data_IF_452096531097
#
_entry.id   IF_452096531097
#
_cell.length_a   1.000
_cell.length_b   1.000
_cell.length_c   1.000
_cell.angle_alpha   90.00
_cell.angle_beta   90.00
_cell.angle_gamma   90.00
#
_symmetry.space_group_name_H-M   'P 1'
#
loop_
_entity.id
_entity.type
_entity.pdbx_description
1 polymer ?
#
# COMPACT_ATOMS: atom_id res chain seq x y z
N UNK A 1 22.10 -39.73 -42.32
CA UNK A 1 21.74 -38.22 -42.75
C UNK A 1 20.42 -37.49 -42.13
N UNK A 2 19.90 -37.47 -41.00
CA UNK A 2 18.99 -36.93 -40.71
C UNK A 2 19.50 -36.20 -38.59
N UNK A 3 20.51 -36.59 -38.10
CA UNK A 3 20.33 -35.82 -37.08
C UNK A 3 20.66 -34.41 -36.31
N UNK A 4 21.46 -33.76 -37.18
CA UNK A 4 21.97 -32.86 -37.55
C UNK A 4 20.84 -31.27 -38.04
N UNK A 5 19.79 -32.10 -38.94
CA UNK A 5 18.76 -31.18 -39.27
C UNK A 5 17.94 -31.03 -37.97
N UNK A 6 18.13 -31.84 -36.76
CA UNK A 6 16.88 -31.49 -35.62
C UNK A 6 17.49 -30.70 -34.75
N UNK A 7 19.04 -30.90 -34.45
CA UNK A 7 19.84 -29.86 -33.27
C UNK A 7 19.78 -28.96 -33.78
N UNK A 8 20.06 -28.39 -35.47
CA UNK A 8 20.49 -26.78 -35.75
C UNK A 8 19.07 -26.16 -35.53
N UNK A 9 17.65 -26.90 -35.69
CA UNK A 9 16.03 -26.22 -35.81
C UNK A 9 15.79 -26.17 -34.14
N UNK A 10 16.52 -27.14 -32.96
CA UNK A 10 16.42 -26.29 -31.94
C UNK A 10 17.19 -25.77 -31.38
N UNK A 11 18.30 -25.24 -31.65
CA UNK A 11 19.29 -24.12 -31.66
C UNK A 11 18.80 -22.56 -32.39
N UNK A 12 18.16 -23.11 -33.59
CA UNK A 12 17.57 -21.76 -33.99
C UNK A 12 16.36 -21.17 -33.25
N UNK A 13 15.67 -22.14 -32.49
CA UNK A 13 14.01 -21.50 -32.04
C UNK A 13 14.90 -21.35 -30.58
N UNK A 14 15.93 -22.28 -29.77
CA UNK A 14 16.43 -21.36 -28.53
C UNK A 14 16.93 -19.79 -28.92
N UNK A 15 17.49 -19.69 -29.83
CA UNK A 15 18.52 -18.24 -30.33
C UNK A 15 17.04 -17.55 -30.69
N UNK A 16 15.95 -17.11 -31.43
CA UNK A 16 14.97 -16.78 -31.80
C UNK A 16 14.36 -16.07 -30.01
N UNK A 17 14.04 -17.55 -28.96
CA UNK A 17 13.68 -17.24 -27.96
C UNK A 17 14.03 -16.09 -27.05
N UNK A 18 15.99 -16.40 -27.03
CA UNK A 18 16.38 -15.63 -26.52
C UNK A 18 16.47 -14.16 -27.21
N UNK A 19 16.14 -14.01 -28.37
CA UNK A 19 15.91 -12.47 -29.09
C UNK A 19 15.08 -11.92 -28.34
N UNK A 20 13.54 -13.03 -28.77
CA UNK A 20 12.43 -12.53 -28.31
C UNK A 20 12.28 -11.99 -26.83
N UNK A 21 13.20 -12.65 -25.90
CA UNK A 21 13.38 -12.11 -24.49
C UNK A 21 14.50 -11.18 -24.24
N UNK A 22 15.31 -11.00 -25.26
CA UNK A 22 16.08 -9.91 -25.39
C UNK A 22 15.69 -8.86 -25.91
N UNK A 23 14.83 -8.83 -26.52
CA UNK A 23 13.70 -7.67 -27.08
C UNK A 23 12.69 -7.22 -25.94
N UNK A 24 11.92 -7.92 -25.13
CA UNK A 24 11.27 -7.88 -23.98
C UNK A 24 11.76 -7.11 -22.40
N UNK A 25 13.21 -6.86 -22.84
CA UNK A 25 14.26 -6.45 -21.66
C UNK A 25 14.73 -5.68 -22.19
N UNK A 26 14.88 -5.37 -23.36
CA UNK A 26 15.63 -3.96 -24.33
C UNK A 26 14.85 -2.78 -24.05
N UNK A 27 13.28 -2.53 -23.33
CA UNK A 27 12.51 -1.52 -23.54
C UNK A 27 13.57 -0.43 -22.22
N UNK A 28 13.69 -1.39 -21.74
CA UNK A 28 14.07 -0.20 -20.09
C UNK A 28 15.09 0.44 -20.15
N UNK A 29 15.88 0.95 -21.07
CA UNK A 29 17.03 2.05 -20.97
C UNK A 29 16.63 2.76 -22.00
N UNK A 30 16.04 3.89 -22.05
CA UNK A 30 15.83 5.42 -22.44
C UNK A 30 15.04 5.82 -21.44
N UNK A 31 14.84 7.32 -21.11
CA UNK A 31 16.00 8.41 -20.96
C UNK A 31 16.06 9.17 -19.86
N UNK A 32 16.94 9.57 -19.13
CA UNK A 32 16.99 10.77 -18.57
C UNK A 32 16.69 12.48 -19.12
N UNK A 33 15.52 12.21 -19.33
CA UNK A 33 14.94 13.37 -19.77
C UNK A 33 13.90 13.89 -18.82
N UNK A 34 14.50 15.02 -18.25
CA UNK A 34 13.79 16.65 -17.72
C UNK A 34 12.20 16.58 -18.16
N UNK A 35 11.21 15.46 -17.65
CA UNK A 35 9.67 15.72 -17.64
C UNK A 35 9.57 16.76 -17.70
N UNK A 36 8.80 17.85 -17.67
CA UNK A 36 7.91 18.63 -17.45
C UNK A 36 7.02 17.57 -17.23
N UNK A 37 5.69 18.15 -15.84
CA UNK A 37 5.00 17.76 -15.61
C UNK A 37 4.08 17.45 -16.93
N UNK A 38 3.73 16.34 -17.09
CA UNK A 38 2.38 15.65 -17.76
C UNK A 38 1.36 15.07 -17.16
N UNK A 39 -0.03 15.25 -17.17
CA UNK A 39 -0.98 15.01 -16.17
C UNK A 39 -0.53 12.96 -15.94
N UNK A 40 -1.43 12.60 -15.27
CA UNK A 40 -1.39 11.01 -15.37
C UNK A 40 -1.43 10.56 -16.28
N UNK A 41 -0.78 9.12 -16.42
CA UNK A 41 -1.26 8.33 -17.88
C UNK A 41 -2.26 7.10 -17.87
N UNK A 42 -3.21 7.47 -16.83
CA UNK A 42 -4.28 6.82 -16.55
C UNK A 42 -5.07 7.22 -15.51
N UNK A 43 -6.22 7.14 -15.92
CA UNK A 43 -7.23 7.64 -14.70
C UNK A 43 -8.50 6.89 -14.36
N UNK A 44 -8.65 6.52 -13.62
CA UNK A 44 -10.06 5.29 -13.22
C UNK A 44 -10.86 5.82 -11.97
N UNK A 45 -12.43 5.61 -12.27
CA UNK A 45 -12.83 5.84 -10.94
C UNK A 45 -13.80 4.27 -10.46
N UNK A 46 -14.38 4.79 -9.38
CA UNK A 46 -14.73 3.57 -8.68
C UNK A 46 -13.58 2.28 -8.28
N UNK A 47 -12.17 2.15 -8.04
CA UNK A 47 -11.74 0.70 -8.59
C UNK A 47 -11.53 0.35 -7.07
N UNK A 48 -11.20 -1.08 -6.88
CA UNK A 48 -10.73 -1.84 -5.79
C UNK A 48 -9.43 -2.24 -6.45
N UNK A 49 -8.24 -2.37 -4.82
CA UNK A 49 -7.14 -3.10 -5.28
C UNK A 49 -7.28 -3.93 -4.25
N UNK A 50 -6.52 -4.87 -4.29
CA UNK A 50 -6.46 -6.06 -3.03
C UNK A 50 -4.55 -6.49 -3.25
N UNK A 51 -4.08 -7.23 -2.34
CA UNK A 51 -3.31 -8.16 -2.03
C UNK A 51 -3.80 -9.33 -1.51
N UNK A 52 -3.61 -10.47 -2.09
CA UNK A 52 -3.42 -11.93 -1.56
C UNK A 52 -2.34 -12.49 -1.11
N UNK A 53 -2.06 -12.91 0.04
CA UNK A 53 -0.54 -13.94 0.47
C UNK A 53 -1.83 -15.55 0.61
N UNK A 54 -0.38 -15.99 0.09
CA UNK A 54 -1.21 -17.76 0.66
C UNK A 54 -2.94 -17.74 0.40
N UNK A 55 -3.67 -17.31 -0.54
CA UNK A 55 -4.54 -17.54 -0.56
C UNK A 55 -5.86 -16.52 0.41
N UNK A 56 -5.20 -16.02 1.51
CA UNK A 56 -5.67 -15.08 1.98
C UNK A 56 -5.38 -13.72 1.62
N UNK A 57 -6.68 -12.53 1.66
CA UNK A 57 -6.62 -11.16 1.47
C UNK A 57 -5.98 -10.59 2.32
N UNK A 58 -4.67 -9.71 2.61
CA UNK A 58 -4.33 -9.32 3.40
C UNK A 58 -4.75 -7.55 3.61
N UNK A 59 -5.25 -7.00 2.57
CA UNK A 59 -5.28 -5.84 2.97
C UNK A 59 -6.26 -5.40 1.34
N UNK A 60 -7.57 -4.91 1.21
CA UNK A 60 -8.00 -4.27 0.07
C UNK A 60 -8.30 -2.68 0.14
N UNK A 61 -7.91 -1.99 -0.90
CA UNK A 61 -8.77 -0.59 -1.24
C UNK A 61 -9.04 -0.52 -2.34
N UNK A 62 -10.45 0.48 -1.74
CA UNK A 62 -11.33 0.84 -2.60
C UNK A 62 -11.31 2.01 -2.25
N UNK A 63 -11.43 3.04 -4.02
CA UNK A 63 -11.30 4.88 -4.31
C UNK A 63 -11.81 4.87 -4.99
N UNK A 64 -11.92 6.24 -4.87
CA UNK A 64 -13.28 6.87 -5.78
C UNK A 64 -12.72 7.34 -7.20
N UNK A 65 -11.82 7.70 -6.96
CA UNK A 65 -10.66 8.51 -8.37
C UNK A 65 -9.68 7.55 -7.60
N UNK A 66 -8.54 7.05 -8.54
CA UNK A 66 -7.27 7.06 -9.25
C UNK A 66 -6.59 7.72 -10.30
N UNK A 67 -5.43 8.30 -10.17
CA UNK A 67 -4.69 8.75 -10.90
C UNK A 67 -3.03 7.68 -10.68
N UNK A 68 -3.22 7.57 -11.76
CA UNK A 68 -1.70 6.58 -11.85
C UNK A 68 -0.55 7.13 -13.26
N UNK A 69 0.50 7.17 -12.07
CA UNK A 69 1.63 7.41 -13.24
C UNK A 69 1.87 6.92 -14.34
N UNK A 70 2.57 7.61 -15.32
CA UNK A 70 2.85 6.93 -16.35
C UNK A 70 3.75 5.25 -16.76
N UNK A 71 4.66 5.42 -15.36
CA UNK A 71 6.00 4.34 -15.39
C UNK A 71 5.17 3.41 -14.54
N UNK A 72 3.54 3.55 -14.11
CA UNK A 72 2.61 2.33 -13.36
C UNK A 72 3.34 2.56 -11.83
N UNK A 73 4.61 3.54 -11.55
CA UNK A 73 5.31 3.04 -10.13
C UNK A 73 4.27 4.15 -9.08
N UNK A 74 3.78 4.86 -9.27
CA UNK A 74 2.46 5.20 -7.97
C UNK A 74 1.13 5.89 -8.50
N UNK A 75 0.19 6.09 -7.40
CA UNK A 75 -0.81 6.20 -7.97
C UNK A 75 -1.69 7.12 -6.76
N UNK A 76 -2.39 8.00 -7.35
CA UNK A 76 -2.72 9.42 -6.21
C UNK A 76 -4.40 8.75 -6.26
N UNK A 77 -4.97 8.46 -4.85
CA UNK A 77 -5.99 7.84 -4.87
C UNK A 77 -6.88 8.90 -4.11
N UNK A 78 -8.21 9.27 -4.27
CA UNK A 78 -9.25 10.25 -3.30
C UNK A 78 -10.88 9.28 -3.09
N UNK A 79 -11.10 9.46 -1.87
CA UNK A 79 -11.86 9.28 -1.10
C UNK A 79 -12.32 7.79 -1.47
N UNK A 80 -10.89 7.27 -0.07
CA UNK A 80 -10.80 6.10 0.18
C UNK A 80 -11.44 5.23 1.33
N UNK A 81 -11.38 4.19 1.44
CA UNK A 81 -11.88 2.99 1.85
C UNK A 81 -10.93 2.04 1.97
N UNK A 82 -10.23 1.46 2.80
CA UNK A 82 -9.18 0.33 3.25
C UNK A 82 -9.80 -0.55 4.10
N UNK A 83 -9.13 -1.93 3.84
CA UNK A 83 -9.42 -2.63 4.58
C UNK A 83 -8.23 -3.79 4.73
N UNK A 84 -7.46 -4.05 6.24
CA UNK A 84 -6.59 -4.75 6.44
C UNK A 84 -7.01 -5.73 7.47
N UNK A 85 -6.54 -6.98 7.00
CA UNK A 85 -7.33 -8.25 7.58
C UNK A 85 -6.04 -8.96 7.80
N UNK A 86 -6.03 -9.61 8.96
CA UNK A 86 -4.97 -10.43 9.98
C UNK A 86 -5.50 -11.73 10.93
N UNK A 87 -6.26 -12.56 10.74
CA UNK A 87 -5.74 -13.53 11.31
C UNK A 87 -7.31 -13.25 11.99
N UNK A 88 -8.35 -13.35 11.20
CA UNK A 88 -9.43 -13.40 11.36
C UNK A 88 -10.20 -11.66 11.67
N UNK A 89 -9.33 -10.83 12.22
CA UNK A 89 -9.43 -9.13 12.41
C UNK A 89 -9.73 -8.36 11.36
N UNK A 90 -10.31 -7.84 11.14
CA UNK A 90 -10.53 -6.73 10.51
C UNK A 90 -10.65 -5.25 10.50
N UNK A 91 -9.32 -4.46 10.21
CA UNK A 91 -9.24 -3.00 10.48
C UNK A 91 -9.72 -2.42 8.89
N UNK A 92 -10.77 -1.80 9.26
CA UNK A 92 -11.12 -0.69 8.29
C UNK A 92 -11.42 0.38 8.74
N UNK A 93 -10.36 1.48 7.21
CA UNK A 93 -9.93 2.65 7.45
C UNK A 93 -11.20 3.37 6.31
N UNK A 94 -11.34 4.92 6.50
CA UNK A 94 -11.41 6.04 5.59
C UNK A 94 -10.26 7.00 5.94
N UNK A 95 -10.01 7.49 4.27
CA UNK A 95 -9.21 9.02 4.37
C UNK A 95 -9.97 9.44 2.99
N UNK A 96 -9.30 10.86 2.95
CA UNK A 96 -10.10 12.17 1.59
C UNK A 96 -8.95 11.29 1.04
N UNK A 97 -7.61 11.51 1.26
CA UNK A 97 -6.30 11.22 0.31
C UNK A 97 -5.39 10.18 0.28
N UNK A 98 -5.01 9.63 -0.67
CA UNK A 98 -3.79 8.80 -0.40
C UNK A 98 -3.03 8.58 -1.50
N UNK A 99 -1.35 8.23 -1.03
CA UNK A 99 -0.57 7.56 -2.30
C UNK A 99 0.12 6.69 -2.00
N UNK A 100 0.08 6.06 -3.23
CA UNK A 100 0.82 4.46 -3.48
C UNK A 100 2.21 4.53 -4.31
N UNK A 101 3.75 4.20 -3.58
CA UNK A 101 4.09 3.96 -4.06
C UNK A 101 4.56 2.47 -3.98
N UNK A 102 5.03 2.11 -5.55
CA UNK A 102 5.04 0.21 -5.84
C UNK A 102 6.26 0.00 -5.29
N UNK A 103 7.50 0.75 -5.60
CA UNK A 103 8.72 0.12 -5.78
C UNK A 103 9.16 0.44 -3.99
N UNK A 104 8.98 1.44 -3.19
CA UNK A 104 9.10 0.95 -2.14
C UNK A 104 7.71 0.36 -1.34
N UNK A 105 6.59 -0.17 -1.65
CA UNK A 105 5.56 -1.14 -1.02
C UNK A 105 4.79 -0.20 -0.06
N UNK A 106 4.72 1.52 -0.45
CA UNK A 106 4.46 2.37 0.60
C UNK A 106 2.93 2.92 0.60
N UNK A 107 1.51 2.77 0.98
CA UNK A 107 0.27 3.44 1.12
C UNK A 107 0.52 4.42 2.52
N UNK A 108 0.75 5.49 2.03
CA UNK A 108 0.47 6.66 3.05
C UNK A 108 -1.25 7.72 2.73
N UNK A 109 -2.18 7.58 3.60
CA UNK A 109 -3.22 8.34 3.48
C UNK A 109 -3.26 9.53 4.46
N UNK A 110 -3.92 10.70 3.70
CA UNK A 110 -4.58 12.11 4.79
C UNK A 110 -5.57 12.48 4.51
N UNK A 111 -6.30 13.34 5.81
CA UNK A 111 -7.35 13.58 5.78
C UNK A 111 -8.39 12.93 6.61
N UNK A 112 -9.01 13.11 7.30
CA UNK A 112 -10.04 12.57 7.77
C UNK A 112 -10.07 11.25 8.25
N UNK A 113 -8.65 10.69 8.33
CA UNK A 113 -8.08 9.02 8.73
C UNK A 113 -9.07 8.80 10.04
N UNK A 114 -10.34 7.96 9.58
CA UNK A 114 -10.49 7.03 10.51
C UNK A 114 -10.59 6.32 10.49
N UNK A 115 -10.30 5.00 11.79
CA UNK A 115 -10.29 3.74 11.82
C UNK A 115 -10.87 2.84 12.38
N UNK A 116 -11.89 1.69 12.12
CA UNK A 116 -12.27 0.95 13.34
C UNK A 116 -11.95 -0.55 12.80
N UNK A 117 -11.93 -1.09 13.80
CA UNK A 117 -11.95 -2.18 14.33
C UNK A 117 -12.54 -3.41 14.34
N UNK A 118 -12.94 -4.54 13.93
CA UNK A 118 -13.50 -5.44 14.59
C UNK A 118 -13.63 -5.99 16.09
N UNK A 119 -12.72 -5.69 16.79
CA UNK A 119 -12.14 -5.71 18.39
C UNK A 119 -13.25 -4.62 18.79
N UNK A 120 -13.32 -3.58 18.19
CA UNK A 120 -13.97 -2.34 18.70
C UNK A 120 -13.49 -1.25 19.17
N UNK A 121 -11.85 -1.22 18.11
CA UNK A 121 -11.08 0.09 18.41
C UNK A 121 -11.65 1.13 17.48
N UNK A 122 -11.31 2.51 17.63
CA UNK A 122 -12.03 3.57 16.82
C UNK A 122 -10.49 4.21 16.72
N UNK A 123 -10.05 4.24 15.85
CA UNK A 123 -8.55 5.51 15.21
C UNK A 123 -9.07 6.94 14.62
N UNK A 124 -8.47 7.80 15.53
CA UNK A 124 -8.47 8.90 14.60
C UNK A 124 -7.46 9.90 14.34
N UNK A 125 -6.83 10.15 12.92
CA UNK A 125 -5.37 10.58 12.87
C UNK A 125 -5.43 11.67 11.42
N UNK A 126 -4.49 12.37 11.27
CA UNK A 126 -4.13 13.07 10.35
C UNK A 126 -3.79 12.84 9.23
N UNK A 127 -2.81 11.79 9.50
CA UNK A 127 -2.50 10.86 8.23
C UNK A 127 -1.95 9.58 8.75
N UNK A 128 -1.91 8.47 8.02
CA UNK A 128 -1.25 6.86 8.31
C UNK A 128 -0.22 6.52 7.27
N UNK A 129 0.56 6.00 7.24
CA UNK A 129 1.64 5.00 6.35
C UNK A 129 1.62 4.01 6.74
N UNK A 130 1.32 2.70 6.00
CA UNK A 130 1.59 1.39 5.94
C UNK A 130 3.27 1.11 4.84
N UNK A 131 3.70 0.42 5.44
CA UNK A 131 5.16 -0.11 4.70
C UNK A 131 5.17 -1.41 4.36
N UNK A 132 4.39 -2.25 3.47
CA UNK A 132 4.65 -3.27 2.97
C UNK A 132 6.14 -4.04 2.87
N UNK A 133 7.37 -3.34 2.83
CA UNK A 133 8.45 -4.12 3.13
C UNK A 133 8.25 -4.50 5.14
N UNK A 134 7.81 -4.09 5.94
CA UNK A 134 8.50 -3.93 7.04
C UNK A 134 6.94 -4.06 7.41
N UNK A 135 6.03 -4.41 7.29
CA UNK A 135 4.89 -4.78 7.70
C UNK A 135 4.19 -3.62 8.84
N UNK A 136 4.89 -2.45 8.64
CA UNK A 136 5.26 -1.32 9.77
C UNK A 136 3.77 -0.08 9.38
N UNK A 137 2.56 -0.33 10.40
CA UNK A 137 1.44 0.82 10.23
C UNK A 137 1.98 2.17 11.44
N UNK A 138 2.35 3.26 10.61
CA UNK A 138 2.79 4.55 11.98
C UNK A 138 2.16 5.85 11.32
N UNK A 139 1.53 6.70 12.42
CA UNK A 139 1.50 7.92 12.32
C UNK A 139 2.81 9.09 12.83
N UNK A 140 2.89 10.15 12.01
CA UNK A 140 4.12 11.26 12.60
C UNK A 140 3.10 12.16 13.28
N UNK A 141 2.21 12.48 13.42
CA UNK A 141 0.86 13.13 14.08
C UNK A 141 0.34 12.85 15.01
N UNK A 142 -0.63 13.53 15.58
CA UNK A 142 -1.59 13.36 16.79
C UNK A 142 -2.52 12.46 16.37
N UNK A 143 -2.94 11.59 17.41
CA UNK A 143 -3.71 10.52 17.11
C UNK A 143 -4.46 10.41 18.23
N UNK A 144 -5.83 9.60 18.08
CA UNK A 144 -6.49 9.32 19.13
C UNK A 144 -7.11 7.72 18.86
N UNK A 145 -6.96 6.96 19.86
CA UNK A 145 -7.16 5.34 19.98
C UNK A 145 -8.15 5.37 21.05
N UNK A 146 -9.42 5.01 20.54
CA UNK A 146 -10.42 4.16 21.36
C UNK A 146 -10.59 2.73 21.82
N UNK A 147 -10.65 2.22 23.03
CA UNK A 147 -11.28 1.01 23.39
C UNK A 147 -11.30 0.34 24.69
N UNK A 148 -12.71 -0.08 24.40
CA UNK A 148 -12.96 -0.52 25.85
C UNK A 148 -13.07 0.75 27.42
N UNK A 149 -13.57 1.61 26.51
CA UNK A 149 -14.05 2.97 27.39
C UNK A 149 -12.31 3.56 27.86
N UNK A 150 -11.19 3.02 26.94
CA UNK A 150 -10.14 3.97 27.64
C UNK A 150 -9.60 4.36 26.11
N UNK A 151 -8.82 5.78 26.38
CA UNK A 151 -8.26 6.80 25.39
C UNK A 151 -7.04 6.65 25.40
N UNK A 152 -6.47 6.01 24.29
CA UNK A 152 -4.97 6.89 24.02
C UNK A 152 -4.60 7.67 22.69
N UNK A 153 -3.91 8.91 23.68
CA UNK A 153 -3.66 9.77 22.63
C UNK A 153 -1.93 10.03 22.86
N UNK A 154 -1.58 10.30 21.35
CA UNK A 154 0.14 10.50 21.83
C UNK A 154 0.18 11.51 19.88
N UNK A 155 1.44 12.21 19.97
CA UNK A 155 2.13 12.84 19.14
C UNK A 155 2.33 11.19 17.77
N UNK A 156 2.57 10.54 17.94
CA UNK A 156 2.70 9.55 17.10
C UNK A 156 2.71 8.26 17.89
N UNK A 157 2.53 7.44 16.23
CA UNK A 157 2.43 5.95 17.20
C UNK A 157 3.16 5.10 15.73
N UNK A 158 3.93 4.25 16.20
CA UNK A 158 4.06 2.77 15.17
C UNK A 158 3.65 1.51 15.73
N UNK A 159 2.82 0.98 14.87
CA UNK A 159 2.26 -0.40 14.64
C UNK A 159 3.18 -2.02 14.43
N UNK A 160 4.28 -2.18 14.85
CA UNK A 160 4.77 -3.45 13.91
C UNK A 160 3.56 -4.88 13.86
N UNK A 161 3.30 -5.15 12.61
CA UNK A 161 2.33 -6.12 12.85
C UNK A 161 3.04 -7.55 12.92
N UNK A 162 4.11 -8.09 12.62
CA UNK A 162 4.90 -9.18 12.64
C UNK A 162 5.33 -9.27 14.28
N UNK A 163 5.65 -8.18 15.02
CA UNK A 163 6.11 -8.42 16.30
C UNK A 163 4.62 -8.26 17.33
N UNK A 164 3.43 -7.46 16.75
CA UNK A 164 2.17 -7.29 17.37
C UNK A 164 2.23 -6.48 18.49
N UNK A 165 3.04 -5.13 18.36
CA UNK A 165 4.03 -4.18 19.08
C UNK A 165 3.42 -3.17 18.58
N UNK A 166 2.59 -2.38 19.63
CA UNK A 166 2.16 -0.88 19.10
C UNK A 166 3.09 0.17 19.85
N UNK A 167 3.75 1.14 19.72
CA UNK A 167 4.77 2.13 20.41
C UNK A 167 4.25 3.51 20.25
N UNK A 168 3.54 3.92 21.15
CA UNK A 168 3.17 5.52 21.10
C UNK A 168 4.07 6.68 21.63
N UNK A 169 4.59 7.14 21.02
CA UNK A 169 5.73 8.71 21.51
C UNK A 169 5.17 9.72 21.42
N UNK A 170 5.55 10.82 22.29
CA UNK A 170 4.83 12.15 22.76
C UNK A 170 3.82 12.22 23.35
N UNK A 171 3.94 13.34 24.32
CA UNK A 171 2.73 13.26 25.32
C UNK A 171 1.60 11.97 25.14
N UNK A 172 2.32 10.87 25.14
CA UNK A 172 1.02 10.09 25.52
C UNK A 172 0.62 9.73 26.71
N UNK A 173 -0.59 9.76 26.58
CA UNK A 173 -1.96 9.10 27.52
C UNK A 173 -2.60 8.34 27.41
N UNK A 174 -3.06 7.89 28.21
CA UNK A 174 -4.36 6.67 28.63
C UNK A 174 -4.73 6.86 29.44
N UNK A 175 -6.31 6.93 29.42
CA UNK A 175 -7.14 7.93 30.38
C UNK A 175 -8.77 6.65 30.01
N UNK A 176 -9.12 6.55 31.16
CA UNK A 176 -10.86 6.47 31.01
C UNK A 176 -11.69 7.45 29.91
N UNK A 177 -12.15 7.17 29.32
CA UNK A 177 -13.16 7.62 28.64
C UNK A 177 -13.88 9.05 29.41
N UNK A 178 -14.43 8.86 30.04
CA UNK A 178 -14.86 9.67 31.21
C UNK A 178 -13.98 10.93 31.47
N UNK A 179 -12.59 10.44 31.52
CA UNK A 179 -11.42 11.67 32.18
C UNK A 179 -10.79 12.59 30.50
N UNK A 180 -11.15 11.91 29.35
CA UNK A 180 -10.89 12.64 28.19
C UNK A 180 -11.04 13.48 27.82
N UNK A 181 -12.40 14.12 28.34
CA UNK A 181 -13.70 15.48 27.70
C UNK A 181 -12.90 16.45 28.34
#
# INVERSE_FOLDING_TARGET
MSRNKKSILIVLVILLAALGIYFLFKDDHHEKGSAKSGGPAMEFSNIEMKEDKDGQSVWRIKAKHVSMSRDKNSADMEGIEAYFLKDGNELKLNADQGHYDRKQKKVHVEGHVEGTSSDGMVLHAKNLTYNGHTDILSTDEFFTAEKDGRVLTADSFTADRVLEKITAKGHARLADKEDAQ
#
